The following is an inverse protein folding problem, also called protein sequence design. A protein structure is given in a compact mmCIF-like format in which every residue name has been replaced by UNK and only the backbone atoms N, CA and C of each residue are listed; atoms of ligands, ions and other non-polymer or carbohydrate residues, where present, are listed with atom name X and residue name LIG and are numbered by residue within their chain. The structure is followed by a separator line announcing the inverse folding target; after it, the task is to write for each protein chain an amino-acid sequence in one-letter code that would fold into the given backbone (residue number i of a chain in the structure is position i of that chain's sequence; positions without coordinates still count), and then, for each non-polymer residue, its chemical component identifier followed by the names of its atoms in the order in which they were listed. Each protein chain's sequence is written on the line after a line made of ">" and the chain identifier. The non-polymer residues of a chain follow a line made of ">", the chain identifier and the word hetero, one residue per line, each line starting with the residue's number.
data_IF_121881252912
#
_entry.id   IF_121881252912
#
_cell.length_a   1.000
_cell.length_b   1.000
_cell.length_c   1.000
_cell.angle_alpha   90.00
_cell.angle_beta   90.00
_cell.angle_gamma   90.00
#
_symmetry.space_group_name_H-M   'P 1'
#
loop_
_entity.id
_entity.type
_entity.pdbx_description
1 polymer ?
#
# COMPACT_ATOMS: atom_id res chain seq x y z
N UNK A 1 55.21 -5.17 -29.84
CA UNK A 1 54.43 -3.86 -29.45
C UNK A 1 53.51 -4.23 -28.03
N UNK A 2 53.59 -5.40 -27.92
CA UNK A 2 52.10 -6.05 -26.95
C UNK A 2 52.17 -6.16 -25.60
N UNK A 3 53.84 -5.57 -25.26
CA UNK A 3 53.73 -5.93 -23.41
C UNK A 3 53.59 -4.68 -22.75
N UNK A 4 53.38 -3.54 -23.27
CA UNK A 4 52.75 -2.29 -22.55
C UNK A 4 51.31 -2.14 -22.18
N UNK A 5 50.46 -2.52 -23.25
CA UNK A 5 49.41 -1.84 -22.65
C UNK A 5 48.60 -2.93 -21.63
N UNK A 6 48.94 -4.41 -21.34
CA UNK A 6 48.73 -5.30 -20.80
C UNK A 6 48.84 -4.94 -18.86
N UNK A 7 50.16 -3.98 -18.88
CA UNK A 7 50.57 -3.28 -17.35
C UNK A 7 49.71 -2.16 -17.41
N UNK A 8 49.40 -1.36 -17.66
CA UNK A 8 48.34 -0.34 -17.23
C UNK A 8 46.77 -0.81 -17.09
N UNK A 9 46.00 -2.18 -17.69
CA UNK A 9 45.28 -2.55 -17.13
C UNK A 9 44.75 -2.79 -15.82
N UNK A 10 45.79 -3.45 -15.55
CA UNK A 10 46.15 -4.66 -14.12
C UNK A 10 46.13 -3.53 -13.10
N UNK A 11 46.85 -2.27 -13.35
CA UNK A 11 47.48 -1.11 -12.08
C UNK A 11 46.09 -0.26 -12.16
N UNK A 12 45.33 0.11 -13.23
CA UNK A 12 43.99 0.93 -13.12
C UNK A 12 42.83 -0.26 -12.53
N UNK A 13 42.69 -1.50 -12.53
CA UNK A 13 42.02 -2.28 -11.70
C UNK A 13 41.79 -1.96 -10.23
N UNK A 14 43.54 -2.42 -10.24
CA UNK A 14 43.81 -2.22 -8.57
C UNK A 14 43.44 -0.98 -8.09
N UNK A 15 43.81 0.29 -8.68
CA UNK A 15 43.45 1.01 -8.17
C UNK A 15 42.28 1.80 -8.08
N UNK A 16 41.38 1.54 -8.99
CA UNK A 16 39.62 1.53 -8.98
C UNK A 16 38.75 0.73 -7.25
N UNK A 17 39.51 -0.51 -7.17
CA UNK A 17 39.24 -1.17 -6.31
C UNK A 17 39.29 -0.47 -4.82
N UNK A 18 40.58 -0.06 -4.69
CA UNK A 18 41.04 0.51 -3.40
C UNK A 18 40.31 2.35 -3.13
N UNK A 19 40.09 2.88 -4.33
CA UNK A 19 39.20 3.42 -4.37
C UNK A 19 37.89 3.73 -3.94
N UNK A 20 37.33 2.55 -4.35
CA UNK A 20 35.84 2.73 -4.02
C UNK A 20 35.64 1.64 -2.13
N UNK A 21 37.07 0.91 -2.10
CA UNK A 21 36.67 1.01 -0.63
C UNK A 21 37.01 2.13 0.65
N UNK A 22 37.87 3.07 0.05
CA UNK A 22 38.00 4.02 1.08
C UNK A 22 36.63 5.13 0.89
N UNK A 23 35.90 5.31 -0.05
CA UNK A 23 34.60 5.95 -0.46
C UNK A 23 33.86 5.18 0.28
N UNK A 24 33.78 4.86 1.73
CA UNK A 24 33.01 4.05 2.35
C UNK A 24 31.47 4.80 2.28
N UNK A 25 30.93 4.93 1.06
CA UNK A 25 29.53 5.15 0.80
C UNK A 25 29.31 4.42 1.09
N UNK A 26 28.45 4.50 2.97
CA UNK A 26 27.38 3.91 3.22
C UNK A 26 26.02 4.35 2.80
N UNK A 27 25.66 3.18 1.86
CA UNK A 27 24.39 3.60 1.71
C UNK A 27 23.40 3.21 2.25
N UNK A 28 22.83 4.14 2.97
CA UNK A 28 21.71 4.54 3.73
C UNK A 28 20.88 4.40 3.18
N UNK A 29 20.31 2.86 3.25
CA UNK A 29 18.66 2.53 2.82
C UNK A 29 17.85 3.20 3.87
N UNK A 30 17.76 4.48 3.00
CA UNK A 30 16.69 5.54 3.80
C UNK A 30 15.15 4.28 3.34
N UNK A 31 14.50 3.49 4.11
CA UNK A 31 13.51 3.27 3.93
C UNK A 31 12.58 4.26 4.06
N UNK A 32 12.20 4.36 2.52
CA UNK A 32 11.01 5.39 2.35
C UNK A 32 9.75 4.48 2.75
N UNK A 33 9.53 5.04 3.57
CA UNK A 33 7.89 4.58 4.06
C UNK A 33 7.14 5.48 3.19
N UNK A 34 6.47 5.03 1.93
CA UNK A 34 5.79 5.85 1.27
C UNK A 34 4.67 5.93 1.75
N UNK A 35 4.46 7.50 1.95
CA UNK A 35 3.36 7.62 2.65
C UNK A 35 2.31 7.58 1.80
N UNK A 36 1.35 6.37 3.18
CA UNK A 36 -0.13 6.59 2.60
C UNK A 36 -0.83 7.51 1.69
N UNK A 37 -1.08 7.19 0.27
CA UNK A 37 -1.80 7.98 0.20
C UNK A 37 -2.88 8.59 0.92
N UNK A 38 -3.66 9.45 1.13
CA UNK A 38 -4.91 9.87 2.05
C UNK A 38 -5.89 9.57 1.08
N UNK A 39 -6.71 8.61 1.29
CA UNK A 39 -7.69 8.07 0.82
C UNK A 39 -9.10 8.62 1.18
N UNK A 40 -10.02 9.44 0.21
CA UNK A 40 -10.88 9.65 0.21
C UNK A 40 -11.97 8.52 0.36
N UNK A 41 -12.20 8.20 1.42
CA UNK A 41 -12.84 7.19 2.46
C UNK A 41 -14.23 7.23 2.19
N UNK A 42 -15.34 6.30 1.62
CA UNK A 42 -16.68 6.70 1.76
C UNK A 42 -16.99 5.52 2.69
N UNK A 43 -16.38 4.86 2.57
CA UNK A 43 -17.14 3.72 3.96
C UNK A 43 -15.89 3.16 4.93
N UNK A 44 -16.55 2.72 6.28
CA UNK A 44 -15.73 2.32 7.14
C UNK A 44 -16.11 0.91 7.16
N UNK A 45 -15.07 0.06 7.22
CA UNK A 45 -15.65 -1.52 7.54
C UNK A 45 -14.91 -1.53 8.91
N UNK A 46 -15.49 -2.30 9.71
CA UNK A 46 -14.66 -3.39 11.12
C UNK A 46 -14.48 -4.59 11.26
N UNK A 47 -13.53 -5.26 10.63
CA UNK A 47 -13.21 -7.01 10.24
C UNK A 47 -12.40 -7.06 11.43
N UNK A 48 -13.01 -7.91 12.60
CA UNK A 48 -12.22 -8.68 13.51
C UNK A 48 -10.61 -9.69 12.84
N UNK A 49 -9.99 -9.94 12.95
CA UNK A 49 -9.14 -10.59 13.22
C UNK A 49 -8.03 -10.24 11.78
N UNK A 50 -8.25 -8.97 11.48
CA UNK A 50 -7.30 -8.64 10.04
C UNK A 50 -6.60 -8.32 10.75
N UNK A 51 -5.49 -8.63 11.24
CA UNK A 51 -4.05 -8.94 11.75
C UNK A 51 -2.39 -8.79 11.26
N UNK A 52 -2.66 -8.91 9.55
CA UNK A 52 -1.76 -9.07 8.73
C UNK A 52 -1.90 -8.42 7.65
N UNK A 53 -0.85 -7.80 6.97
CA UNK A 53 -1.02 -7.14 5.61
C UNK A 53 -1.40 -7.80 4.48
N UNK A 54 -0.74 -9.52 4.33
CA UNK A 54 -1.19 -10.58 3.40
C UNK A 54 -2.69 -11.29 3.68
N UNK A 55 -3.03 -10.82 5.26
CA UNK A 55 -4.73 -10.84 5.39
C UNK A 55 -5.71 -10.42 4.26
N UNK A 56 -5.27 -8.63 4.59
CA UNK A 56 -5.73 -7.63 3.78
C UNK A 56 -5.74 -7.79 2.01
N UNK A 57 -4.89 -8.58 1.57
CA UNK A 57 -4.75 -8.60 0.35
C UNK A 57 -5.77 -9.76 -0.34
N UNK A 58 -6.00 -10.73 0.83
CA UNK A 58 -7.30 -11.83 0.20
C UNK A 58 -8.45 -10.54 0.11
N UNK A 59 -9.06 -10.54 1.00
CA UNK A 59 -10.15 -9.41 0.55
C UNK A 59 -10.26 -8.17 0.05
N UNK A 60 -9.43 -7.67 -0.48
CA UNK A 60 -8.65 -6.29 -1.74
C UNK A 60 -8.94 -7.21 -3.07
N UNK A 61 -8.64 -8.25 -3.10
CA UNK A 61 -9.01 -9.10 -4.56
C UNK A 61 -10.57 -9.29 -5.04
N UNK A 62 -11.28 -9.66 -3.64
CA UNK A 62 -12.31 -9.58 -3.79
C UNK A 62 -13.38 -8.54 -4.47
N UNK A 63 -12.95 -7.30 -3.78
CA UNK A 63 -13.17 -5.71 -3.38
C UNK A 63 -13.16 -5.01 -4.97
N UNK A 64 -11.75 -5.56 -5.45
CA UNK A 64 -11.22 -5.24 -6.95
C UNK A 64 -12.28 -5.78 -8.07
N UNK A 65 -12.49 -6.91 -7.96
CA UNK A 65 -13.60 -7.39 -8.97
C UNK A 65 -15.01 -6.62 -8.61
N UNK A 66 -15.27 -5.42 -7.69
CA UNK A 66 -16.52 -4.82 -8.07
C UNK A 66 -16.74 -3.30 -8.45
N UNK A 67 -17.27 -3.46 -9.80
CA UNK A 67 -17.20 -2.19 -10.98
C UNK A 67 -17.28 -0.79 -9.82
N UNK A 68 -17.74 -0.93 -8.49
CA UNK A 68 -18.19 0.32 -8.15
C UNK A 68 -17.38 0.37 -6.86
N UNK A 69 -16.16 -0.07 -6.60
CA UNK A 69 -15.02 0.20 -5.95
C UNK A 69 -13.77 0.58 -6.66
N UNK A 70 -13.43 2.09 -6.15
CA UNK A 70 -12.19 2.82 -7.00
C UNK A 70 -11.23 2.37 -6.14
N UNK A 71 -11.23 2.43 -4.81
CA UNK A 71 -10.04 1.94 -4.37
C UNK A 71 -10.48 0.93 -2.69
N UNK A 72 -9.12 0.00 -1.83
CA UNK A 72 -9.79 0.11 -0.87
C UNK A 72 -8.23 -0.30 -0.31
N UNK A 73 -8.27 0.50 0.60
CA UNK A 73 -7.24 0.79 1.69
C UNK A 73 -7.23 0.01 3.33
N UNK A 74 -6.39 -0.80 4.19
CA UNK A 74 -6.73 -1.12 5.15
C UNK A 74 -5.48 -0.50 6.80
N UNK A 75 -6.59 -0.52 7.45
CA UNK A 75 -6.07 0.11 8.87
C UNK A 75 -5.91 -1.08 9.72
N UNK A 76 -4.22 -1.68 9.60
CA UNK A 76 -4.45 -2.85 10.27
C UNK A 76 -4.80 -2.84 11.66
N UNK A 77 -4.06 -1.68 12.48
CA UNK A 77 -3.73 -1.69 13.90
C UNK A 77 -5.51 -1.27 14.55
N UNK A 78 -6.56 -0.64 13.82
CA UNK A 78 -7.69 -0.80 13.87
C UNK A 78 -8.85 -1.37 13.62
N UNK A 79 -7.82 -2.44 12.93
CA UNK A 79 -8.68 -3.81 12.01
C UNK A 79 -9.97 -3.17 11.08
N UNK A 80 -9.40 -2.42 10.86
CA UNK A 80 -10.30 -1.52 9.58
C UNK A 80 -9.67 -1.90 8.22
N UNK A 81 -11.37 -1.52 7.42
CA UNK A 81 -11.05 -1.44 5.71
C UNK A 81 -11.88 -0.32 5.32
N UNK A 82 -11.31 0.44 4.73
CA UNK A 82 -11.42 1.99 4.26
C UNK A 82 -11.80 1.82 2.84
N UNK A 83 -13.37 1.63 2.14
CA UNK A 83 -13.41 1.69 0.68
C UNK A 83 -13.65 2.75 0.10
N UNK A 84 -13.36 3.52 -0.95
CA UNK A 84 -13.14 4.50 -1.68
C UNK A 84 -14.00 4.10 -3.02
N UNK A 85 -15.48 4.87 -3.21
CA UNK A 85 -16.05 3.82 -4.35
C UNK A 85 -16.28 5.26 -5.48
N UNK A 86 -16.56 4.85 -6.21
CA UNK A 86 -16.75 5.61 -7.89
C UNK A 86 -17.65 6.41 -8.07
N UNK A 87 -17.19 7.14 -8.00
CA UNK A 87 -18.33 8.86 -8.37
C UNK A 87 -18.56 9.44 -9.93
N UNK A 88 -19.95 8.94 -9.76
CA UNK A 88 -20.66 9.43 -11.12
C UNK A 88 -21.96 10.45 -11.14
N UNK A 89 -21.72 11.55 -11.59
CA UNK A 89 -22.72 12.53 -11.65
C UNK A 89 -22.37 13.29 -10.28
N UNK A 90 -21.92 13.37 -9.14
CA UNK A 90 -21.29 13.81 -8.16
C UNK A 90 -22.29 12.74 -7.30
N UNK A 91 -22.69 11.86 -7.62
CA UNK A 91 -23.27 10.49 -6.50
C UNK A 91 -21.97 9.15 -6.25
N UNK A 92 -22.04 8.89 -5.32
CA UNK A 92 -20.92 7.91 -4.58
C UNK A 92 -22.64 5.98 -4.94
N UNK A 93 -21.51 5.54 -6.15
CA UNK A 93 -22.26 4.46 -6.19
C UNK A 93 -21.68 3.10 -4.96
N UNK A 94 -22.70 3.52 -3.98
CA UNK A 94 -22.40 2.43 -3.21
C UNK A 94 -22.76 0.83 -3.01
N UNK A 95 -21.76 0.69 -2.70
CA UNK A 95 -22.00 -1.20 -2.47
C UNK A 95 -23.39 -1.68 -1.19
N UNK A 96 -24.21 -2.10 -1.77
CA UNK A 96 -25.03 -2.43 -0.94
C UNK A 96 -24.36 -3.47 0.77
N UNK A 97 -24.42 -2.80 2.01
CA UNK A 97 -23.97 -3.52 3.43
C UNK A 97 -24.50 -5.12 2.99
N UNK A 98 -24.75 -5.86 2.82
CA UNK A 98 -25.24 -7.22 2.39
C UNK A 98 -24.33 -7.81 1.22
N UNK A 99 -24.47 -6.93 0.46
CA UNK A 99 -22.85 -7.44 -0.39
C UNK A 99 -21.21 -7.26 -0.08
N UNK A 100 -21.00 -6.38 0.71
CA UNK A 100 -19.73 -6.02 1.43
C UNK A 100 -19.51 -7.27 2.97
N UNK A 101 -20.69 -7.71 3.33
CA UNK A 101 -20.74 -8.60 4.25
C UNK A 101 -19.82 -10.03 3.45
N UNK A 102 -20.95 -10.01 2.37
CA UNK A 102 -20.59 -11.29 1.28
C UNK A 102 -19.18 -11.30 1.33
N UNK A 103 -18.50 -10.25 0.72
CA UNK A 103 -17.21 -10.20 0.15
C UNK A 103 -16.14 -10.06 1.07
N UNK A 104 -16.15 -9.72 2.28
CA UNK A 104 -15.44 -10.47 3.54
C UNK A 104 -15.46 -11.68 3.75
N UNK A 105 -16.91 -12.57 4.06
CA UNK A 105 -17.10 -13.35 4.61
C UNK A 105 -16.36 -14.57 3.78
N UNK A 106 -16.06 -14.20 2.20
CA UNK A 106 -15.60 -14.89 1.12
C UNK A 106 -14.03 -15.16 1.57
N UNK A 107 -13.49 -14.18 1.86
CA UNK A 107 -12.40 -13.96 2.32
C UNK A 107 -11.93 -14.24 3.37
N UNK A 108 -12.77 -15.12 4.21
CA UNK A 108 -12.76 -15.71 5.92
C UNK A 108 -12.99 -15.27 6.80
N UNK A 109 -13.28 -13.97 6.67
CA UNK A 109 -13.34 -12.96 7.88
C UNK A 109 -14.88 -12.44 7.91
N UNK A 110 -15.01 -12.06 9.55
CA UNK A 110 -16.50 -11.64 9.90
C UNK A 110 -16.22 -9.80 9.90
N UNK A 111 -17.42 -9.64 9.52
CA UNK A 111 -17.71 -7.78 9.76
C UNK A 111 -18.82 -7.88 10.86
N UNK A 112 -18.32 -6.61 11.97
CA UNK A 112 -18.26 -6.39 13.00
C UNK A 112 -19.15 -5.10 12.74
N UNK A 113 -18.60 -4.07 12.36
CA UNK A 113 -19.64 -2.58 11.68
C UNK A 113 -19.03 -2.28 10.49
N UNK A 114 -20.37 -1.63 9.94
CA UNK A 114 -19.72 -0.89 8.62
C UNK A 114 -20.48 0.53 8.73
N UNK A 115 -19.75 1.32 8.61
CA UNK A 115 -20.66 2.47 8.72
C UNK A 115 -19.72 3.77 7.28
N UNK A 116 -21.03 4.47 6.92
CA UNK A 116 -20.41 5.44 6.06
C UNK A 116 -20.12 6.69 6.11
N UNK A 117 -19.25 6.92 5.60
CA UNK A 117 -18.73 8.51 5.98
C UNK A 117 -18.83 9.97 5.05
N UNK A 118 -19.38 10.55 5.82
CA UNK A 118 -20.45 11.62 4.84
C UNK A 118 -18.81 12.54 4.32
N UNK A 119 -18.67 12.80 3.16
CA UNK A 119 -18.11 13.79 2.46
C UNK A 119 -17.53 14.70 2.64
N UNK A 120 -18.79 15.79 3.77
CA UNK A 120 -18.75 16.88 4.65
C UNK A 120 -18.06 16.59 5.75
N UNK A 121 -17.78 15.75 6.33
CA UNK A 121 -16.69 15.60 7.33
C UNK A 121 -15.32 15.57 7.02
N UNK A 122 -14.12 16.72 7.14
CA UNK A 122 -13.20 16.65 6.82
C UNK A 122 -12.08 15.54 7.44
N UNK A 123 -11.54 14.99 6.33
CA UNK A 123 -10.53 13.57 7.00
C UNK A 123 -10.14 13.33 8.16
N UNK A 124 -10.64 12.28 8.85
CA UNK A 124 -10.44 11.84 10.27
C UNK A 124 -9.08 11.05 10.26
N UNK A 125 -8.71 10.77 9.44
CA UNK A 125 -7.30 9.80 9.00
C UNK A 125 -6.61 10.79 8.97
N UNK A 126 -6.36 12.17 9.32
CA UNK A 126 -4.97 12.79 8.98
C UNK A 126 -4.94 13.63 10.23
N UNK A 127 -5.42 13.25 10.98
CA UNK A 127 -5.11 13.71 12.75
C UNK A 127 -3.26 12.99 12.91
N UNK A 128 -2.45 13.89 12.71
CA UNK A 128 -1.00 13.62 13.75
C UNK A 128 -1.15 12.61 14.35
#
# INVERSE_FOLDING_TARGET
>A
MDTIEHMTHKWFIRWWATICFFLGIGVVFVAHSAPMKPIDADMEVNIPGLVCPSCAIGIKNYFKKEINVKDITFDIKKELALIDFVESNGIVQFLRNSKVIELVKKAGYDVKSIKRLDKSSPNRYNKP
#
